data_IF_616375616102
#
_entry.id   IF_616375616102
#
_cell.length_a   1.000
_cell.length_b   1.000
_cell.length_c   1.000
_cell.angle_alpha   90.00
_cell.angle_beta   90.00
_cell.angle_gamma   90.00
#
_symmetry.space_group_name_H-M   'P 1'
#
loop_
_entity.id
_entity.type
_entity.pdbx_description
1 polymer ?
#
# COMPACT_ATOMS: atom_id res chain seq x y z
N UNK A 1 3.80 11.14 -9.93
CA UNK A 1 3.62 9.42 -10.65
C UNK A 1 2.24 8.85 -9.96
N UNK A 2 2.88 8.52 -8.67
CA UNK A 2 1.96 7.32 -7.95
C UNK A 2 0.48 7.67 -7.53
N UNK A 3 0.25 8.95 -7.75
CA UNK A 3 -1.16 9.38 -6.94
C UNK A 3 -2.14 9.43 -8.59
N UNK A 4 -1.25 9.81 -9.71
CA UNK A 4 -2.17 9.73 -11.04
C UNK A 4 -2.35 8.36 -11.53
N UNK A 5 -1.40 6.93 -11.30
CA UNK A 5 -1.65 5.96 -11.62
C UNK A 5 -2.97 5.75 -11.22
N UNK A 6 -3.62 5.56 -9.72
CA UNK A 6 -4.52 5.16 -9.19
C UNK A 6 -5.80 5.84 -10.08
N UNK A 7 -5.79 6.89 -10.65
CA UNK A 7 -6.81 7.70 -11.67
C UNK A 7 -6.76 6.94 -12.80
N UNK A 8 -5.97 6.06 -13.31
CA UNK A 8 -5.47 5.41 -15.02
C UNK A 8 -6.44 4.28 -14.45
N UNK A 9 -6.04 3.07 -13.58
CA UNK A 9 -6.30 1.97 -13.06
C UNK A 9 -7.93 1.60 -12.95
N UNK A 10 -8.29 2.86 -12.31
CA UNK A 10 -9.38 2.93 -11.38
C UNK A 10 -10.90 2.27 -12.88
N UNK A 11 -12.09 1.75 -12.48
CA UNK A 11 -12.99 1.63 -13.38
C UNK A 11 -13.50 2.50 -13.34
N UNK A 12 -14.26 3.51 -14.54
CA UNK A 12 -14.41 4.66 -14.58
C UNK A 12 -16.08 5.03 -13.89
N UNK A 13 -16.43 4.02 -13.67
CA UNK A 13 -17.59 4.22 -12.62
C UNK A 13 -17.17 3.45 -11.22
N UNK A 14 -15.97 3.06 -10.52
CA UNK A 14 -16.27 2.46 -9.72
C UNK A 14 -14.82 3.77 -8.66
N UNK A 15 -15.06 4.18 -7.48
CA UNK A 15 -14.15 4.61 -6.62
C UNK A 15 -12.99 3.84 -6.03
N UNK A 16 -13.03 2.62 -6.56
CA UNK A 16 -11.71 1.65 -5.72
C UNK A 16 -11.41 0.73 -6.76
N UNK A 17 -10.23 0.27 -6.84
CA UNK A 17 -9.46 -0.48 -7.63
C UNK A 17 -9.52 -1.76 -6.95
N UNK A 18 -9.14 -3.18 -7.96
CA UNK A 18 -8.92 -4.56 -7.70
C UNK A 18 -7.70 -4.46 -6.43
N UNK A 19 -7.97 -5.29 -5.74
CA UNK A 19 -6.28 -5.52 -4.80
C UNK A 19 -5.20 -6.19 -5.62
N UNK A 20 -5.82 -7.19 -6.56
CA UNK A 20 -4.19 -7.96 -7.50
C UNK A 20 -3.94 -7.10 -7.89
N UNK A 21 -5.30 -5.91 -8.69
CA UNK A 21 -4.12 -4.84 -9.41
C UNK A 21 -4.03 -3.74 -8.51
N UNK A 22 -3.92 -3.22 -7.63
CA UNK A 22 -3.35 -2.62 -6.80
C UNK A 22 -1.99 -3.62 -6.49
N UNK A 23 -1.86 -4.51 -5.92
CA UNK A 23 -0.55 -5.15 -5.39
C UNK A 23 0.32 -5.23 -6.45
N UNK A 24 0.17 -5.34 -7.81
CA UNK A 24 0.80 -5.38 -8.84
C UNK A 24 1.54 -4.18 -8.85
N UNK A 25 0.19 -3.27 -8.84
CA UNK A 25 1.19 -1.34 -9.43
C UNK A 25 1.65 -1.22 -8.21
N UNK A 26 2.10 -1.36 -6.94
CA UNK A 26 2.81 -1.01 -5.71
C UNK A 26 3.81 -2.06 -5.80
N UNK A 27 4.00 -3.19 -6.22
CA UNK A 27 5.08 -4.34 -6.29
C UNK A 27 6.25 -3.58 -7.51
N UNK A 28 5.29 -2.91 -9.07
CA UNK A 28 5.72 -2.32 -10.14
C UNK A 28 6.38 -1.12 -9.91
N UNK A 29 6.09 0.00 -9.05
CA UNK A 29 6.02 0.89 -8.53
C UNK A 29 7.01 1.46 -7.32
N UNK A 30 7.02 0.39 -6.46
CA UNK A 30 7.77 0.50 -5.26
C UNK A 30 8.24 -0.50 -4.76
N UNK A 31 8.21 -1.89 -5.22
CA UNK A 31 9.02 -2.63 -4.94
C UNK A 31 10.54 -2.39 -4.80
N UNK A 32 11.07 -2.07 -6.18
CA UNK A 32 12.58 -1.90 -6.44
C UNK A 32 13.30 -0.64 -5.10
N UNK A 33 12.37 0.40 -4.63
CA UNK A 33 12.59 1.09 -3.83
C UNK A 33 12.50 0.29 -2.47
N UNK A 34 11.32 -0.59 -1.94
CA UNK A 34 10.97 -0.75 -0.57
C UNK A 34 11.01 -2.28 -0.39
N UNK A 35 11.28 -3.00 -0.31
CA UNK A 35 11.12 -4.32 -0.36
C UNK A 35 10.18 -5.02 0.61
N UNK A 36 10.28 -3.98 1.58
CA UNK A 36 8.84 -4.21 2.68
C UNK A 36 7.29 -4.40 2.17
N UNK A 37 7.18 -3.69 0.60
CA UNK A 37 5.95 -3.77 -0.52
C UNK A 37 6.11 -5.55 -0.55
N UNK A 38 6.78 -6.09 -0.91
CA UNK A 38 6.62 -7.67 -1.22
C UNK A 38 6.17 -8.74 0.03
N UNK A 39 6.07 -8.21 1.03
CA UNK A 39 5.92 -8.73 2.55
C UNK A 39 4.51 -8.59 2.73
N UNK A 40 4.22 -7.14 2.70
CA UNK A 40 2.63 -6.48 2.56
C UNK A 40 1.98 -7.36 1.34
N UNK A 41 2.06 -7.27 0.27
CA UNK A 41 1.71 -7.94 -0.67
C UNK A 41 0.99 -9.33 -0.54
N UNK A 42 2.13 -10.36 0.21
CA UNK A 42 1.70 -11.85 0.82
C UNK A 42 0.79 -11.61 1.98
N UNK A 43 1.13 -10.45 2.64
CA UNK A 43 0.02 -10.35 3.89
C UNK A 43 -0.99 -10.36 3.68
N UNK A 44 -1.47 -9.04 3.07
CA UNK A 44 -2.62 -9.05 2.13
C UNK A 44 -3.63 -10.10 1.53
N UNK A 45 -2.79 -11.25 0.63
CA UNK A 45 -3.15 -12.58 0.57
C UNK A 45 -3.24 -13.54 1.34
N UNK A 46 -2.91 -13.57 2.71
CA UNK A 46 -2.91 -14.52 3.80
C UNK A 46 -3.71 -14.04 4.49
N UNK A 47 -3.57 -12.58 5.19
CA UNK A 47 -4.16 -12.00 6.16
C UNK A 47 -5.95 -11.31 6.69
N UNK A 48 -5.48 -10.77 5.07
CA UNK A 48 -6.62 -9.77 5.22
C UNK A 48 -7.31 -9.82 3.77
N UNK A 49 -8.25 -10.55 3.48
CA UNK A 49 -8.62 -10.64 2.33
C UNK A 49 -9.34 -9.39 1.19
N UNK A 50 -8.43 -8.33 1.46
CA UNK A 50 -9.10 -6.82 1.21
C UNK A 50 -9.74 -7.11 -0.39
N UNK A 51 -10.77 -6.86 -0.91
CA UNK A 51 -11.46 -7.34 -2.40
C UNK A 51 -10.96 -6.04 -3.16
N UNK A 52 -11.18 -4.86 -2.58
CA UNK A 52 -10.98 -3.55 -3.00
C UNK A 52 -10.24 -2.61 -2.30
N UNK A 53 -9.30 -1.76 -3.13
CA UNK A 53 -8.16 -0.52 -2.54
C UNK A 53 -8.84 1.01 -3.07
N UNK A 54 -9.57 1.47 -1.87
CA UNK A 54 -9.62 2.91 -2.34
C UNK A 54 -8.69 3.70 -2.55
N UNK A 55 -9.20 5.60 -2.72
CA UNK A 55 -7.84 5.88 -2.98
C UNK A 55 -7.01 6.41 -1.85
N UNK A 56 -7.60 6.50 -0.46
CA UNK A 56 -7.08 6.63 0.81
C UNK A 56 -6.24 6.04 1.16
N UNK A 57 -6.29 4.42 0.99
CA UNK A 57 -5.71 3.16 1.20
C UNK A 57 -4.61 3.40 0.35
N UNK A 58 -4.82 3.61 -0.71
CA UNK A 58 -3.67 3.34 -2.09
C UNK A 58 -3.05 4.70 -1.59
N UNK A 59 -3.22 5.73 -1.62
CA UNK A 59 -2.22 7.16 -0.61
C UNK A 59 -1.04 7.21 0.50
N UNK A 60 -2.27 6.70 1.71
CA UNK A 60 -1.82 5.82 3.29
C UNK A 60 -0.54 4.56 3.14
N UNK A 61 -0.38 3.91 2.01
CA UNK A 61 0.40 2.83 1.59
C UNK A 61 1.83 3.25 1.32
N UNK A 62 1.86 5.06 0.65
CA UNK A 62 2.97 5.03 -0.02
C UNK A 62 3.68 5.74 1.32
N UNK A 63 2.66 6.08 2.34
CA UNK A 63 3.16 7.19 3.70
C UNK A 63 3.93 6.15 4.42
N UNK A 64 3.03 4.77 4.49
CA UNK A 64 3.42 3.73 5.33
C UNK A 64 4.74 3.07 5.07
N UNK A 65 4.75 3.07 3.03
CA UNK A 65 6.29 2.06 2.91
C UNK A 65 7.66 3.47 3.12
N UNK A 66 7.10 4.61 2.95
CA UNK A 66 8.26 5.72 2.79
C UNK A 66 8.53 5.83 4.24
N UNK A 67 7.70 5.65 5.06
CA UNK A 67 8.48 6.07 6.49
C UNK A 67 9.30 4.86 6.60
N UNK A 68 10.95 5.83 7.21
CA UNK A 68 11.56 5.18 7.82
C UNK A 68 11.57 4.33 8.87
N UNK A 69 11.28 3.30 9.08
CA UNK A 69 10.82 2.39 10.38
C UNK A 69 12.23 2.08 11.16
N UNK A 70 13.01 2.81 10.51
CA UNK A 70 14.50 2.50 11.35
C UNK A 70 14.88 3.32 12.60
N UNK A 71 14.13 4.69 12.50
CA UNK A 71 13.70 5.50 13.56
C UNK A 71 12.25 5.26 13.95
N UNK A 72 11.79 4.24 14.04
CA UNK A 72 10.56 3.82 14.69
C UNK A 72 10.55 2.95 15.75
N UNK A 73 11.04 3.87 17.00
CA UNK A 73 11.57 3.31 18.52
C UNK A 73 10.30 3.10 18.82
N UNK A 74 9.97 1.18 19.02
CA UNK A 74 9.27 0.86 19.70
C UNK A 74 9.00 1.34 20.93
N UNK A 75 9.47 2.23 21.51
CA UNK A 75 9.07 2.06 23.10
C UNK A 75 8.21 3.86 23.33
N UNK A 76 8.15 4.54 21.82
CA UNK A 76 7.25 5.77 22.28
C UNK A 76 5.88 5.63 22.17
N UNK A 77 5.07 4.77 21.92
CA UNK A 77 3.66 3.95 22.60
C UNK A 77 3.73 3.58 23.80
N UNK A 78 4.35 3.35 25.00
CA UNK A 78 3.52 2.73 25.94
C UNK A 78 4.83 3.17 27.31
N UNK A 79 4.38 4.88 27.21
CA UNK A 79 4.96 5.41 28.81
C UNK A 79 3.16 5.96 29.25
N UNK A 80 2.53 5.13 29.86
CA UNK A 80 1.67 5.37 30.63
C UNK A 80 2.06 5.24 32.05
#
# INVERSE_FOLDING_TARGET
>A
MYRYTFNYVKNKDQKCMDTETAVILWTMLLGDRFPVVHEFASFIQEKAPVKVINRDQWNSFLDFVSTDLSSYDESSACKL
#
